data_IF_158409895388
#
_entry.id   IF_158409895388
#
_cell.length_a   1.000
_cell.length_b   1.000
_cell.length_c   1.000
_cell.angle_alpha   90.00
_cell.angle_beta   90.00
_cell.angle_gamma   90.00
#
_symmetry.space_group_name_H-M   'P 1'
#
loop_
_entity.id
_entity.type
_entity.pdbx_description
1 polymer ?
#
# COMPACT_ATOMS: atom_id res chain seq x y z
N UNK A 1 10.31 -22.02 -7.31
CA UNK A 1 9.33 -23.52 -7.37
C UNK A 1 10.26 -24.62 -7.99
N UNK A 2 10.87 -24.48 -9.43
CA UNK A 2 11.68 -26.10 -9.75
C UNK A 2 12.97 -26.09 -8.68
N UNK A 3 13.76 -24.61 -8.44
CA UNK A 3 14.90 -25.37 -7.55
C UNK A 3 14.35 -25.61 -5.99
N UNK A 4 12.89 -25.78 -5.28
CA UNK A 4 12.53 -25.84 -4.08
C UNK A 4 12.68 -24.77 -2.93
N UNK A 5 13.25 -23.38 -3.43
CA UNK A 5 13.51 -22.05 -3.16
C UNK A 5 12.42 -22.05 -2.19
N UNK A 6 12.57 -21.50 -1.01
CA UNK A 6 11.97 -21.43 0.30
C UNK A 6 11.85 -19.73 0.24
N UNK A 7 10.63 -18.84 -0.25
CA UNK A 7 11.00 -17.09 -0.06
C UNK A 7 9.42 -16.80 -0.05
N UNK A 8 9.45 -15.17 0.24
CA UNK A 8 7.98 -14.82 0.03
C UNK A 8 8.38 -13.83 -0.98
N UNK A 9 7.76 -13.96 -2.35
CA UNK A 9 7.74 -12.54 -3.31
C UNK A 9 6.35 -11.72 -3.00
N UNK A 10 7.06 -10.82 -2.72
CA UNK A 10 6.00 -9.58 -2.65
C UNK A 10 5.59 -9.11 -3.83
N UNK A 11 4.47 -9.15 -4.76
CA UNK A 11 4.30 -8.21 -6.06
C UNK A 11 3.64 -7.14 -6.08
N UNK A 12 4.03 -6.22 -5.96
CA UNK A 12 3.55 -4.93 -6.06
C UNK A 12 2.67 -4.20 -7.18
N UNK A 13 1.15 -4.52 -6.89
CA UNK A 13 0.78 -3.98 -8.12
C UNK A 13 -0.42 -2.87 -7.64
N UNK A 14 -0.25 -1.46 -8.83
CA UNK A 14 -0.57 -0.83 -8.63
C UNK A 14 -1.69 -0.11 -9.72
N UNK A 15 -2.19 -1.35 -10.28
CA UNK A 15 -2.98 -1.17 -11.64
C UNK A 15 -2.44 -0.11 -12.67
N UNK A 16 -1.64 0.35 -12.85
CA UNK A 16 -0.67 1.55 -14.09
C UNK A 16 0.85 0.67 -14.07
N UNK A 17 1.35 1.61 -14.56
CA UNK A 17 2.54 2.24 -15.50
C UNK A 17 2.44 3.31 -14.98
N UNK A 18 2.59 3.93 -13.36
CA UNK A 18 2.97 5.06 -13.04
C UNK A 18 3.87 5.65 -13.27
N UNK A 19 5.64 5.43 -13.05
CA UNK A 19 6.52 5.92 -13.51
C UNK A 19 6.33 7.06 -14.66
N UNK A 20 6.12 6.43 -15.84
CA UNK A 20 6.20 6.48 -17.33
C UNK A 20 4.97 7.60 -17.94
N UNK A 21 3.89 7.98 -17.14
CA UNK A 21 2.77 8.38 -17.09
C UNK A 21 1.65 7.45 -17.05
N UNK A 22 1.52 6.69 -16.53
CA UNK A 22 0.01 6.35 -15.83
C UNK A 22 -0.54 5.20 -17.13
N UNK A 23 0.37 4.58 -18.00
CA UNK A 23 0.02 4.10 -19.05
C UNK A 23 -0.93 2.57 -18.48
N UNK A 24 -1.15 2.45 -19.30
CA UNK A 24 -2.14 0.68 -18.93
C UNK A 24 -1.64 -0.31 -19.19
N UNK A 25 -1.85 -1.43 -18.30
CA UNK A 25 -1.29 -2.71 -17.88
C UNK A 25 -1.72 -3.63 -18.47
N UNK A 26 -1.50 -4.56 -19.21
CA UNK A 26 -2.49 -5.75 -19.37
C UNK A 26 -3.32 -6.66 -18.64
N UNK A 27 -3.23 -6.03 -17.06
CA UNK A 27 -4.49 -5.78 -16.27
C UNK A 27 -5.39 -5.26 -16.15
N UNK A 28 -5.49 -4.20 -16.71
CA UNK A 28 -6.52 -2.99 -16.98
C UNK A 28 -7.60 -3.51 -17.98
N UNK A 29 -6.78 -4.11 -19.06
CA UNK A 29 -7.92 -4.81 -19.49
C UNK A 29 -7.94 -3.85 -20.82
N UNK A 30 -7.19 -2.72 -21.38
CA UNK A 30 -7.23 -1.69 -22.13
C UNK A 30 -5.65 -1.95 -22.62
N UNK A 31 -5.58 -1.52 -23.95
CA UNK A 31 -4.74 -1.25 -24.82
C UNK A 31 -4.17 -0.29 -24.65
N UNK A 32 -3.03 -0.20 -25.17
CA UNK A 32 -2.07 1.17 -25.27
C UNK A 32 -3.10 2.83 -26.29
N UNK A 33 -3.86 1.71 -26.93
CA UNK A 33 -4.81 2.84 -27.78
C UNK A 33 -6.00 2.84 -26.83
N UNK A 34 -6.25 2.66 -26.13
CA UNK A 34 -7.62 2.89 -25.20
C UNK A 34 -8.47 1.42 -25.16
N UNK A 35 -8.50 1.12 -26.56
CA UNK A 35 -9.70 0.10 -26.81
C UNK A 35 -9.82 -1.09 -25.87
N UNK A 36 -10.94 -1.91 -25.39
CA UNK A 36 -10.92 -3.02 -24.59
C UNK A 36 -10.09 -4.08 -25.17
N UNK A 37 -9.62 -4.85 -24.36
CA UNK A 37 -8.57 -5.85 -24.71
C UNK A 37 -9.05 -6.38 -23.45
N UNK A 38 -8.30 -8.17 -23.77
CA UNK A 38 -8.35 -9.43 -22.67
C UNK A 38 -7.49 -8.46 -21.67
N UNK A 39 -7.73 -8.89 -20.06
CA UNK A 39 -7.09 -8.28 -18.93
C UNK A 39 -6.42 -9.70 -18.72
N UNK A 40 -5.05 -9.52 -17.99
CA UNK A 40 -3.67 -10.45 -17.60
C UNK A 40 -4.12 -10.45 -15.93
N UNK A 41 -4.26 -11.20 -15.09
CA UNK A 41 -4.68 -11.39 -14.06
C UNK A 41 -3.02 -12.36 -13.85
N UNK A 42 -2.93 -11.07 -13.24
CA UNK A 42 -1.73 -11.76 -11.94
C UNK A 42 -1.69 -12.94 -11.26
N UNK A 43 -2.39 -13.14 -10.36
CA UNK A 43 -2.74 -14.80 -9.53
C UNK A 43 -2.73 -15.77 -10.47
N UNK A 44 -3.22 -15.62 -11.91
CA UNK A 44 -3.18 -16.79 -12.69
C UNK A 44 -2.20 -16.94 -13.21
N UNK A 45 -1.22 -16.15 -13.32
CA UNK A 45 0.16 -16.20 -13.62
C UNK A 45 0.88 -16.75 -12.66
N UNK A 46 0.77 -16.51 -11.71
CA UNK A 46 1.56 -17.35 -10.02
C UNK A 46 1.21 -18.30 -9.77
N UNK A 47 -0.12 -18.81 -10.48
CA UNK A 47 -0.21 -20.18 -10.23
C UNK A 47 -0.41 -20.93 -11.35
N UNK A 48 -0.05 -20.45 -12.77
CA UNK A 48 0.81 -21.52 -13.70
C UNK A 48 2.16 -21.83 -13.40
N UNK A 49 2.72 -20.99 -12.64
CA UNK A 49 3.99 -21.02 -12.39
C UNK A 49 4.54 -21.57 -10.77
N UNK A 50 2.95 -22.50 -10.53
CA UNK A 50 3.42 -23.59 -9.93
C UNK A 50 3.43 -23.09 -7.85
N UNK A 51 2.94 -21.87 -7.65
CA UNK A 51 3.61 -21.40 -6.26
C UNK A 51 2.19 -21.83 -5.63
N UNK A 52 2.72 -22.85 -4.58
CA UNK A 52 1.75 -23.50 -3.35
C UNK A 52 0.97 -22.32 -2.73
N UNK A 53 1.29 -21.07 -2.52
CA UNK A 53 1.12 -19.97 -1.25
C UNK A 53 0.47 -18.65 -2.64
N UNK A 54 -0.46 -18.07 -2.68
CA UNK A 54 -0.85 -16.97 -3.37
C UNK A 54 -2.28 -15.96 -3.09
N UNK A 55 -2.00 -14.88 -2.16
CA UNK A 55 -2.85 -14.11 -1.32
C UNK A 55 -2.79 -13.02 -2.07
N UNK A 56 -3.38 -12.18 -2.19
CA UNK A 56 -3.68 -10.50 -2.18
C UNK A 56 -4.66 -9.96 -1.23
N UNK A 57 -3.73 -8.45 -1.03
CA UNK A 57 -4.50 -7.82 0.14
C UNK A 57 -3.76 -6.45 -0.31
N UNK A 58 -4.70 -5.40 0.16
CA UNK A 58 -4.41 -3.56 0.42
C UNK A 58 -3.44 -3.78 1.19
N UNK A 59 -1.99 -3.34 0.83
CA UNK A 59 -1.06 -2.87 1.66
C UNK A 59 -1.77 -1.81 2.94
N UNK A 60 -2.69 -0.97 2.27
CA UNK A 60 -2.77 0.51 3.30
C UNK A 60 -4.02 -0.11 4.22
N UNK A 61 -4.25 -1.35 4.50
CA UNK A 61 -5.06 -1.98 5.80
C UNK A 61 -3.70 -2.87 6.43
N UNK A 62 -2.76 -2.34 7.11
CA UNK A 62 -1.79 -2.67 7.61
C UNK A 62 -2.03 -3.85 8.52
N UNK A 63 -2.81 -3.65 9.60
CA UNK A 63 -2.97 -5.28 10.35
C UNK A 63 -3.55 -6.31 9.18
N UNK A 64 -4.35 -6.48 8.44
CA UNK A 64 -4.78 -7.50 7.40
C UNK A 64 -3.25 -7.76 6.40
N UNK A 65 -2.80 -6.75 6.08
CA UNK A 65 -2.06 -6.96 4.80
C UNK A 65 -0.23 -7.54 6.05
N UNK A 66 0.06 -7.32 7.35
CA UNK A 66 1.12 -7.92 7.98
C UNK A 66 0.87 -8.94 8.97
N UNK A 67 -0.69 -9.68 8.74
CA UNK A 67 -1.11 -10.99 8.42
C UNK A 67 -1.20 -12.33 8.28
N UNK A 68 -1.37 -10.89 6.35
CA UNK A 68 -0.79 -11.93 5.25
C UNK A 68 0.74 -12.40 5.20
N UNK A 69 1.56 -11.74 5.73
CA UNK A 69 3.04 -11.72 5.43
C UNK A 69 3.01 -12.82 6.79
N UNK A 70 3.13 -12.45 7.81
CA UNK A 70 3.31 -14.11 8.77
C UNK A 70 2.44 -15.19 8.52
N UNK A 71 1.51 -15.54 7.43
CA UNK A 71 0.64 -16.23 7.17
C UNK A 71 1.47 -17.09 5.78
N UNK A 72 2.15 -16.11 4.89
CA UNK A 72 3.25 -16.61 3.93
C UNK A 72 4.35 -17.17 4.56
N UNK A 73 5.20 -16.51 5.25
CA UNK A 73 6.28 -16.91 6.39
C UNK A 73 5.81 -18.22 7.00
N UNK A 74 4.95 -18.12 7.32
CA UNK A 74 4.71 -19.96 8.37
C UNK A 74 4.43 -20.91 6.91
N UNK A 75 3.47 -20.34 5.93
CA UNK A 75 3.54 -21.09 4.49
C UNK A 75 5.34 -21.89 4.00
N UNK A 76 5.81 -21.08 3.89
CA UNK A 76 7.49 -20.86 3.39
C UNK A 76 8.40 -22.22 4.85
N UNK A 77 8.23 -22.27 6.05
CA UNK A 77 8.81 -22.59 6.99
C UNK A 77 7.81 -24.00 7.33
N UNK A 78 6.86 -24.32 6.81
CA UNK A 78 6.28 -25.37 6.77
C UNK A 78 7.17 -26.45 6.12
N UNK A 79 6.89 -27.78 6.26
CA UNK A 79 7.27 -29.12 5.77
C UNK A 79 6.98 -29.17 4.08
N UNK A 80 5.81 -28.90 3.93
CA UNK A 80 5.29 -28.70 2.49
C UNK A 80 5.18 -27.26 1.89
N UNK A 81 6.50 -26.72 2.53
CA UNK A 81 6.34 -25.27 2.03
C UNK A 81 7.32 -25.07 1.11
N UNK A 82 7.23 -23.68 0.70
CA UNK A 82 7.61 -23.52 -1.32
C UNK A 82 7.82 -21.99 -1.06
N UNK A 83 7.65 -21.25 -2.48
CA UNK A 83 7.52 -19.93 -2.86
C UNK A 83 6.06 -20.01 -2.50
N UNK A 84 5.95 -18.28 -1.57
CA UNK A 84 4.52 -18.23 -1.46
C UNK A 84 4.81 -17.04 -2.18
N UNK A 85 4.14 -16.48 -2.66
CA UNK A 85 3.88 -15.39 -3.43
C UNK A 85 2.23 -14.11 -2.94
N UNK A 86 2.83 -12.83 -2.29
CA UNK A 86 1.61 -11.93 -1.64
C UNK A 86 1.52 -11.03 -2.71
N UNK A 87 -0.03 -10.65 -2.98
CA UNK A 87 -0.10 -9.49 -4.25
C UNK A 87 -0.49 -8.31 -3.26
N UNK A 88 0.70 -7.43 -3.44
CA UNK A 88 -0.21 -6.01 -2.62
C UNK A 88 -0.25 -5.35 -3.38
N UNK A 89 -1.98 -5.49 -3.59
CA UNK A 89 -2.68 -4.63 -4.41
C UNK A 89 -3.41 -3.18 -4.07
N UNK A 90 -2.66 -2.18 -4.55
CA UNK A 90 -3.77 -1.12 -4.16
C UNK A 90 -3.65 0.02 -5.69
N UNK A 91 -4.63 0.41 -5.93
CA UNK A 91 -4.07 1.41 -7.27
C UNK A 91 -3.67 2.97 -6.80
N UNK A 92 -3.07 3.11 -7.71
CA UNK A 92 -1.80 3.86 -7.62
C UNK A 92 -2.45 5.52 -7.02
N UNK A 93 -1.96 5.81 -6.22
CA UNK A 93 -2.79 7.20 -4.83
C UNK A 93 -2.56 8.20 -5.86
N UNK A 94 -1.62 7.93 -7.37
CA UNK A 94 -1.28 9.74 -8.15
C UNK A 94 -2.33 10.00 -9.25
N UNK A 95 -2.67 8.68 -9.33
CA UNK A 95 -3.77 7.95 -10.67
C UNK A 95 -5.20 8.47 -10.22
N UNK A 96 -5.03 9.49 -10.23
CA UNK A 96 -6.81 10.09 -10.12
C UNK A 96 -7.52 9.88 -11.02
N UNK A 97 -8.61 8.85 -11.09
CA UNK A 97 -9.69 8.73 -12.23
C UNK A 97 -10.52 10.05 -12.14
N UNK A 98 -10.86 11.13 -12.74
CA UNK A 98 -11.59 11.81 -12.30
C UNK A 98 -12.81 11.69 -12.02
N UNK A 99 -13.56 10.16 -12.74
CA UNK A 99 -14.77 9.50 -12.44
C UNK A 99 -14.83 8.96 -10.90
N UNK A 100 -14.03 8.55 -10.35
CA UNK A 100 -14.02 7.95 -8.85
C UNK A 100 -13.17 9.61 -7.78
N UNK A 101 -13.76 10.09 -7.69
CA UNK A 101 -13.55 11.49 -7.16
C UNK A 101 -13.20 10.31 -5.23
N UNK A 102 -11.72 10.16 -5.25
CA UNK A 102 -11.08 10.11 -4.22
C UNK A 102 -11.08 10.80 -3.10
N UNK A 103 -11.97 10.79 -2.26
CA UNK A 103 -12.21 11.90 -1.57
C UNK A 103 -10.62 12.59 -0.67
N UNK A 104 -10.26 13.60 -1.33
CA UNK A 104 -8.89 13.80 -0.57
C UNK A 104 -8.65 14.19 1.06
N UNK A 105 -8.76 13.05 1.44
CA UNK A 105 -8.65 13.70 3.38
C UNK A 105 -7.14 13.91 3.32
N UNK A 106 -6.67 15.37 3.95
CA UNK A 106 -5.58 15.59 4.77
C UNK A 106 -5.89 14.85 6.31
N UNK A 107 -4.77 14.66 6.61
CA UNK A 107 -4.70 13.95 7.82
C UNK A 107 -4.59 14.71 8.73
N UNK A 108 -4.58 15.10 10.14
CA UNK A 108 -4.55 16.13 11.39
C UNK A 108 -3.59 15.36 11.66
N UNK A 109 -3.19 16.12 12.97
CA UNK A 109 -2.56 15.79 14.34
C UNK A 109 -3.08 16.28 15.82
N UNK A 110 -3.56 15.88 16.00
CA UNK A 110 -4.65 16.26 17.82
C UNK A 110 -3.36 16.80 18.87
N UNK A 111 -3.96 17.43 19.97
CA UNK A 111 -3.24 17.72 20.98
C UNK A 111 -3.06 16.30 21.69
N UNK A 112 -3.18 15.46 21.85
CA UNK A 112 -3.16 13.85 22.36
C UNK A 112 -1.58 12.97 21.75
N UNK A 113 -0.82 13.83 20.30
CA UNK A 113 0.44 13.53 20.24
C UNK A 113 1.10 13.41 21.08
N UNK A 114 2.00 12.63 21.70
CA UNK A 114 3.06 12.40 22.40
C UNK A 114 4.57 12.79 22.37
N UNK A 115 4.53 13.04 20.91
CA UNK A 115 6.28 13.44 20.47
C UNK A 115 7.11 11.94 20.12
N UNK A 116 6.16 10.88 20.10
CA UNK A 116 7.00 9.26 20.44
C UNK A 116 7.81 9.16 19.43
N UNK A 117 7.53 9.82 18.10
CA UNK A 117 8.07 9.86 16.90
C UNK A 117 7.75 8.98 15.69
N UNK A 118 7.40 7.78 16.47
CA UNK A 118 7.20 6.23 15.33
C UNK A 118 6.82 6.52 14.27
N UNK A 119 5.43 7.08 14.08
CA UNK A 119 5.68 8.06 12.68
C UNK A 119 6.44 8.44 12.02
N UNK A 120 7.40 9.40 12.31
CA UNK A 120 8.59 9.64 11.35
C UNK A 120 10.21 8.90 11.65
N UNK A 121 10.14 7.97 12.65
CA UNK A 121 11.60 7.13 12.56
C UNK A 121 11.13 5.41 12.00
N UNK A 122 9.76 5.04 12.06
CA UNK A 122 9.69 4.11 11.84
C UNK A 122 8.68 3.47 10.09
N UNK A 123 7.95 4.87 10.20
CA UNK A 123 7.35 4.94 8.78
C UNK A 123 7.73 5.69 7.80
N UNK A 124 8.39 6.56 8.06
CA UNK A 124 8.89 7.53 7.36
C UNK A 124 8.20 8.31 6.58
N UNK A 125 7.19 8.90 6.71
CA UNK A 125 5.97 9.29 5.61
C UNK A 125 6.73 10.91 5.31
N UNK A 126 7.11 11.32 4.25
CA UNK A 126 7.70 12.88 4.02
C UNK A 126 6.68 13.88 4.55
N UNK A 127 4.97 13.68 4.34
CA UNK A 127 4.60 14.76 4.78
C UNK A 127 4.50 14.90 6.39
N UNK A 128 5.05 14.06 7.09
CA UNK A 128 5.19 14.11 8.59
C UNK A 128 6.66 15.00 9.10
N UNK A 129 6.55 15.58 9.74
CA UNK A 129 7.75 16.77 10.39
C UNK A 129 7.77 17.15 11.98
N UNK A 130 8.91 16.67 12.55
CA UNK A 130 8.63 17.41 13.92
C UNK A 130 8.74 19.15 14.30
N UNK A 131 7.94 19.53 15.26
CA UNK A 131 7.76 20.79 15.46
C UNK A 131 8.96 20.86 16.28
N UNK A 132 9.52 21.63 16.29
CA UNK A 132 11.04 22.09 17.49
C UNK A 132 10.34 22.98 18.50
N UNK A 133 9.07 23.46 18.19
CA UNK A 133 8.40 24.65 19.19
C UNK A 133 8.01 23.62 20.44
N UNK A 134 7.17 22.77 19.93
CA UNK A 134 6.33 22.07 21.06
C UNK A 134 6.94 20.31 21.02
N UNK A 135 7.49 19.90 20.07
CA UNK A 135 8.24 18.56 20.29
C UNK A 135 7.15 17.32 19.52
N UNK A 136 6.04 18.41 19.09
CA UNK A 136 4.95 17.40 18.23
C UNK A 136 5.28 17.55 17.20
N UNK A 137 4.39 16.28 16.00
CA UNK A 137 4.67 15.75 15.19
C UNK A 137 3.44 16.61 14.21
N UNK A 138 3.96 17.43 12.78
CA UNK A 138 2.67 17.75 12.20
C UNK A 138 2.91 17.39 11.38
N UNK A 139 2.02 17.61 10.16
CA UNK A 139 1.81 17.28 8.68
C UNK A 139 1.85 18.33 7.82
N UNK A 140 2.41 18.56 7.09
CA UNK A 140 2.86 19.02 5.53
C UNK A 140 1.42 19.02 4.75
N UNK A 141 0.26 19.63 4.60
CA UNK A 141 -1.22 19.37 3.77
C UNK A 141 -0.57 19.59 2.47
N UNK A 142 0.31 20.21 1.98
CA UNK A 142 1.30 20.20 0.57
C UNK A 142 2.05 18.88 -0.05
N UNK A 143 2.27 18.10 1.14
CA UNK A 143 2.99 16.72 0.78
C UNK A 143 1.80 15.70 0.91
N UNK A 144 0.81 15.51 2.13
CA UNK A 144 0.06 14.58 2.51
C UNK A 144 -1.02 14.32 1.60
N UNK A 145 -0.94 13.15 0.87
CA UNK A 145 -1.46 12.44 -0.19
C UNK A 145 -3.30 11.65 0.51
N UNK A 146 -3.42 11.92 1.59
CA UNK A 146 -4.53 11.71 2.22
C UNK A 146 -4.27 10.03 2.07
N UNK A 147 -3.73 9.27 2.11
CA UNK A 147 -3.23 7.26 2.47
C UNK A 147 -3.98 7.12 3.57
N UNK A 148 -3.96 7.66 4.56
CA UNK A 148 -4.53 7.21 6.33
C UNK A 148 -3.67 6.22 6.64
N UNK A 149 -2.28 5.80 5.88
CA UNK A 149 -1.40 4.32 6.66
C UNK A 149 -0.99 5.36 8.19
N UNK A 150 -0.60 6.52 8.03
CA UNK A 150 -0.29 7.13 9.64
C UNK A 150 -1.23 7.17 10.64
N UNK A 151 -2.27 6.61 10.45
CA UNK A 151 -3.61 6.69 11.24
C UNK A 151 -3.50 5.62 11.87
N UNK A 152 -2.66 4.43 11.13
CA UNK A 152 -2.74 3.17 12.06
C UNK A 152 -1.29 3.14 12.31
N UNK A 153 -0.55 3.63 12.47
CA UNK A 153 1.17 3.71 12.54
C UNK A 153 1.05 4.02 14.25
N UNK A 154 -0.25 5.39 14.34
CA UNK A 154 0.03 6.05 15.46
C UNK A 154 -0.46 5.14 16.69
N UNK A 155 0.31 4.95 17.66
CA UNK A 155 0.11 4.32 19.31
C UNK A 155 -0.70 4.72 19.79
N UNK A 156 -1.11 6.47 19.76
CA UNK A 156 -1.91 6.90 20.70
C UNK A 156 -3.20 7.78 19.67
N UNK A 157 -3.07 7.11 18.45
CA UNK A 157 -4.68 7.33 17.82
C UNK A 157 -4.65 9.22 17.65
N UNK A 158 -3.74 9.91 17.50
CA UNK A 158 -3.46 11.28 17.74
C UNK A 158 -3.40 11.98 15.99
N UNK A 159 -3.06 11.18 15.31
CA UNK A 159 -2.98 11.07 13.97
C UNK A 159 -4.65 10.82 13.24
N UNK A 160 -5.39 11.65 12.92
CA UNK A 160 -6.91 11.28 12.12
C UNK A 160 -7.56 12.13 10.62
N UNK A 161 -7.77 11.77 10.08
CA UNK A 161 -8.18 12.20 8.99
C UNK A 161 -9.03 14.15 9.24
N UNK A 162 -8.54 14.79 8.53
CA UNK A 162 -9.49 16.29 8.77
C UNK A 162 -10.46 16.30 7.94
N UNK A 163 -11.58 17.04 8.86
CA UNK A 163 -12.80 16.75 8.32
C UNK A 163 -12.29 17.79 7.35
N UNK A 164 -13.17 17.83 5.97
CA UNK A 164 -12.96 18.80 4.82
C UNK A 164 -12.79 20.07 4.64
N UNK A 165 -12.12 19.91 4.10
CA UNK A 165 -11.22 21.30 3.61
C UNK A 165 -9.79 21.65 2.91
N UNK A 166 -9.90 21.24 1.48
CA UNK A 166 -8.89 21.47 0.92
C UNK A 166 -10.18 22.58 -0.18
N UNK A 167 -9.57 23.70 -0.31
CA UNK A 167 -9.94 24.85 -1.02
C UNK A 167 -9.66 24.42 -2.75
#
# INVERSE_FOLDING_TARGET
>A
VFHQARFILVILDNATTAMTGHQPTPQTGFTATGEAGHPVFIPDLVRASGAGFIKEADPYDLPAFMDLLKSADAYCRSPAGGVAVVIARHPCILDRDPRQPQAAYIMDVSEDCTGCRICLDDFECPALSLDEADGRVVIDGGRCVGCGVCVQVCPEGAITAAKEGCP
#
